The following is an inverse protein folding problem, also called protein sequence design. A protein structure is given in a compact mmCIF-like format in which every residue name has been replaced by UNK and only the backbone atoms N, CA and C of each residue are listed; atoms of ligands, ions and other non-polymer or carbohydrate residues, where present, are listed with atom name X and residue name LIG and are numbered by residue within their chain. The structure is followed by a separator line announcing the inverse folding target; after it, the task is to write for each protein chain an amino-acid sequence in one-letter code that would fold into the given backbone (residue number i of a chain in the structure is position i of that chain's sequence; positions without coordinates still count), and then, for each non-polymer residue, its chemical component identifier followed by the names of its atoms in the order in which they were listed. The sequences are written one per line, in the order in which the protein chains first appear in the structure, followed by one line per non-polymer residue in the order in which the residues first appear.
data_IF_558027363109
#
_entry.id   IF_558027363109
#
_cell.length_a   1.000
_cell.length_b   1.000
_cell.length_c   1.000
_cell.angle_alpha   90.00
_cell.angle_beta   90.00
_cell.angle_gamma   90.00
#
_symmetry.space_group_name_H-M   'P 1'
#
loop_
_entity.id
_entity.type
_entity.pdbx_description
1 polymer ?
#
# COMPACT_ATOMS: atom_id res chain seq x y z
N UNK A 1 -0.85 -12.65 -17.94
CA UNK A 1 0.03 -11.77 -17.79
C UNK A 1 -0.57 -10.54 -18.18
N UNK A 2 -2.11 -10.77 -17.78
CA UNK A 2 -2.78 -9.53 -18.35
C UNK A 2 -3.60 -8.65 -17.57
N UNK A 3 -3.49 -9.00 -16.51
CA UNK A 3 -3.77 -8.49 -14.93
C UNK A 3 -3.38 -7.32 -15.31
N UNK A 4 -2.56 -6.81 -15.21
CA UNK A 4 -1.52 -5.54 -14.79
C UNK A 4 -2.12 -4.32 -15.97
N UNK A 5 -2.09 -4.48 -16.65
CA UNK A 5 -2.54 -3.49 -17.70
C UNK A 5 -4.32 -3.04 -17.70
N UNK A 6 -4.92 -4.37 -17.09
CA UNK A 6 -6.61 -3.90 -17.36
C UNK A 6 -6.82 -3.17 -15.91
N UNK A 7 -5.57 -3.38 -14.72
CA UNK A 7 -6.03 -2.93 -13.73
C UNK A 7 -5.51 -1.35 -13.68
N UNK A 8 -4.47 -0.87 -14.54
CA UNK A 8 -3.97 0.45 -15.11
C UNK A 8 -5.59 1.25 -15.61
N UNK A 9 -5.94 0.59 -16.95
CA UNK A 9 -7.10 1.04 -17.35
C UNK A 9 -8.37 1.54 -16.54
N UNK A 10 -8.74 0.88 -15.94
CA UNK A 10 -9.96 1.19 -14.55
C UNK A 10 -9.37 2.09 -13.54
N UNK A 11 -8.45 2.28 -12.87
CA UNK A 11 -8.17 3.18 -12.00
C UNK A 11 -8.17 4.82 -12.57
N UNK A 12 -8.00 4.97 -13.73
CA UNK A 12 -7.65 5.90 -14.67
C UNK A 12 -8.98 6.48 -14.54
N UNK A 13 -10.22 5.84 -14.83
CA UNK A 13 -11.41 6.31 -15.67
C UNK A 13 -12.90 6.14 -13.60
N UNK A 14 -12.13 5.51 -13.13
CA UNK A 14 -13.10 5.32 -11.13
C UNK A 14 -13.15 6.48 -11.09
N UNK A 15 -14.52 6.70 -10.43
CA UNK A 15 -14.86 7.77 -9.83
C UNK A 15 -14.38 7.40 -8.62
N UNK A 16 -14.50 8.08 -7.06
CA UNK A 16 -13.71 7.50 -5.55
C UNK A 16 -14.63 6.77 -5.21
N UNK A 17 -16.35 6.68 -5.16
CA UNK A 17 -16.65 5.61 -4.88
C UNK A 17 -16.54 4.37 -5.42
N UNK A 18 -16.06 4.10 -6.50
CA UNK A 18 -15.70 3.29 -7.34
C UNK A 18 -14.67 2.34 -7.20
N UNK A 19 -13.03 3.52 -7.07
CA UNK A 19 -12.45 3.01 -5.56
C UNK A 19 -12.41 2.34 -5.08
N UNK A 20 -13.42 2.94 -3.42
CA UNK A 20 -13.67 2.32 -2.19
C UNK A 20 -14.30 1.15 -2.92
N UNK A 21 -15.30 0.52 -3.69
CA UNK A 21 -16.20 -0.64 -3.60
C UNK A 21 -15.00 -1.81 -4.64
N UNK A 22 -14.23 -1.17 -4.97
CA UNK A 22 -12.98 -1.81 -6.29
C UNK A 22 -11.72 -2.12 -5.29
N UNK A 23 -11.73 -1.47 -4.31
CA UNK A 23 -10.20 -1.73 -3.57
C UNK A 23 -10.39 -3.25 -2.63
N UNK A 24 -11.86 -3.17 -2.09
CA UNK A 24 -12.47 -4.36 -1.12
C UNK A 24 -12.27 -5.34 -2.28
N UNK A 25 -12.36 -5.51 -3.23
CA UNK A 25 -12.00 -6.72 -4.08
C UNK A 25 -11.29 -7.17 -4.68
N UNK A 26 -10.03 -6.03 -5.18
CA UNK A 26 -8.77 -6.36 -5.66
C UNK A 26 -7.66 -6.67 -4.20
N UNK A 27 -8.01 -6.03 -2.96
CA UNK A 27 -7.01 -6.54 -1.75
C UNK A 27 -6.92 -8.09 -1.54
N UNK A 28 -7.69 -9.13 -1.67
CA UNK A 28 -7.50 -10.45 -1.74
C UNK A 28 -6.29 -10.85 -2.83
N UNK A 29 -6.89 -10.49 -4.63
CA UNK A 29 -6.03 -11.37 -5.64
C UNK A 29 -4.89 -10.40 -5.32
N UNK A 30 -4.64 -9.30 -4.88
CA UNK A 30 -3.23 -8.26 -4.48
C UNK A 30 -2.57 -8.98 -3.52
N UNK A 31 -2.91 -9.71 -2.25
CA UNK A 31 -2.12 -10.30 -1.85
C UNK A 31 -1.90 -11.66 -2.01
N UNK A 32 -2.63 -12.48 -2.77
CA UNK A 32 -2.54 -13.21 -3.23
C UNK A 32 -0.78 -13.25 -4.15
N UNK A 33 -1.10 -12.01 -4.90
CA UNK A 33 0.00 -12.03 -6.22
C UNK A 33 1.51 -11.88 -5.67
N UNK A 34 1.15 -10.82 -4.40
CA UNK A 34 2.40 -10.76 -3.46
C UNK A 34 2.91 -11.65 -3.03
N UNK A 35 2.20 -12.80 -2.65
CA UNK A 35 2.86 -13.87 -1.95
C UNK A 35 3.65 -14.76 -2.98
N UNK A 36 2.92 -14.62 -4.37
CA UNK A 36 3.39 -15.82 -5.21
C UNK A 36 4.87 -15.05 -5.77
N UNK A 37 4.79 -13.48 -6.02
CA UNK A 37 5.88 -12.60 -6.65
C UNK A 37 6.83 -12.60 -5.23
N UNK A 38 6.77 -13.47 -3.89
CA UNK A 38 7.75 -13.40 -3.20
C UNK A 38 9.10 -13.73 -3.59
N UNK A 39 10.06 -13.24 -3.26
CA UNK A 39 11.90 -13.48 -3.81
C UNK A 39 12.23 -14.52 -3.25
N UNK A 40 13.50 -14.96 -3.35
CA UNK A 40 14.18 -16.42 -2.95
C UNK A 40 14.22 -16.11 -1.24
N UNK A 41 14.42 -17.25 -0.92
CA UNK A 41 14.70 -17.26 0.38
C UNK A 41 16.28 -17.46 0.60
N UNK A 42 16.98 -16.31 0.79
CA UNK A 42 18.42 -16.05 0.73
C UNK A 42 19.25 -16.33 2.23
N UNK A 43 18.25 -16.33 3.08
CA UNK A 43 18.32 -16.65 4.82
C UNK A 43 19.04 -15.36 5.01
N UNK A 44 19.58 -13.73 4.42
CA UNK A 44 19.73 -12.80 5.10
C UNK A 44 19.01 -11.80 4.51
N UNK A 45 18.21 -11.02 5.56
CA UNK A 45 16.95 -10.01 5.39
C UNK A 45 17.39 -9.03 5.98
N UNK A 46 16.74 -7.93 5.12
CA UNK A 46 16.68 -6.58 5.85
C UNK A 46 15.66 -5.98 6.00
N UNK A 47 15.31 -5.54 7.04
CA UNK A 47 14.35 -4.87 7.69
C UNK A 47 13.87 -3.49 7.85
N UNK A 48 12.83 -2.80 6.39
CA UNK A 48 12.75 -1.11 6.53
C UNK A 48 11.77 -0.82 7.48
N UNK A 49 11.28 0.29 7.76
CA UNK A 49 9.79 0.55 7.76
C UNK A 49 9.68 2.56 7.50
N UNK A 50 8.94 2.71 6.44
CA UNK A 50 8.81 3.47 5.72
C UNK A 50 7.65 4.20 6.26
N UNK A 51 7.24 5.30 6.13
CA UNK A 51 6.67 6.33 6.41
C UNK A 51 5.76 6.63 5.03
N UNK A 52 4.72 5.75 4.55
CA UNK A 52 3.64 6.64 3.24
C UNK A 52 2.60 7.50 3.68
N UNK A 53 2.94 8.59 3.26
CA UNK A 53 2.21 9.94 3.11
C UNK A 53 0.89 9.77 2.09
N UNK A 54 -0.53 9.56 2.33
CA UNK A 54 -1.48 9.28 2.14
C UNK A 54 -2.04 11.00 1.12
N UNK A 55 -2.55 11.58 2.30
CA UNK A 55 -2.95 12.44 1.51
C UNK A 55 -3.00 13.46 2.90
N UNK A 56 -2.82 15.00 2.17
CA UNK A 56 -2.32 16.19 3.16
C UNK A 56 -3.78 16.02 4.00
N UNK A 57 -3.31 16.83 5.13
CA UNK A 57 -4.97 16.78 6.24
C UNK A 57 -5.94 17.93 6.09
N UNK A 58 -6.31 18.51 4.61
CA UNK A 58 -7.42 19.48 4.77
C UNK A 58 -8.42 18.57 4.40
N UNK A 59 -8.43 17.30 4.18
CA UNK A 59 -9.69 15.92 3.61
C UNK A 59 -9.67 14.73 4.29
N UNK A 60 -9.02 14.15 5.75
CA UNK A 60 -8.95 12.98 6.06
C UNK A 60 -10.05 12.66 6.53
N UNK A 61 -11.32 12.97 6.42
CA UNK A 61 -12.47 12.57 6.70
C UNK A 61 -12.93 12.36 5.49
N UNK A 62 -12.73 12.13 4.37
CA UNK A 62 -13.52 12.17 2.89
C UNK A 62 -12.39 10.45 2.48
N UNK A 63 -11.33 10.50 3.23
CA UNK A 63 -10.56 9.11 2.91
C UNK A 63 -10.94 7.80 3.70
N UNK A 64 -12.09 7.29 2.75
CA UNK A 64 -12.46 6.00 3.48
C UNK A 64 -11.72 4.63 3.21
N UNK A 65 -10.74 4.66 2.02
CA UNK A 65 -10.30 3.79 1.87
C UNK A 65 -9.23 3.44 2.92
N UNK A 66 -8.11 4.17 3.37
CA UNK A 66 -7.31 4.09 3.88
C UNK A 66 -7.87 4.64 5.78
N UNK A 67 -9.03 4.54 6.08
CA UNK A 67 -9.74 5.41 7.31
C UNK A 67 -9.14 4.06 8.57
N UNK A 68 -9.17 3.05 8.51
CA UNK A 68 -8.61 1.66 9.10
C UNK A 68 -7.61 1.65 9.38
N UNK A 69 -6.51 1.92 8.11
CA UNK A 69 -4.81 1.47 8.76
C UNK A 69 -3.73 2.85 8.57
N UNK A 70 -4.72 4.10 8.50
CA UNK A 70 -4.27 5.67 8.28
C UNK A 70 -4.10 6.55 9.95
N UNK A 71 -3.17 6.90 10.26
CA UNK A 71 -3.38 8.38 11.37
C UNK A 71 -2.45 9.25 10.87
N UNK A 72 -2.72 10.80 11.67
CA UNK A 72 -2.54 11.81 11.38
C UNK A 72 -1.08 11.44 12.04
N UNK A 73 -0.24 11.81 11.10
CA UNK A 73 1.29 12.15 11.19
C UNK A 73 1.29 13.58 11.16
N UNK A 74 2.88 13.98 11.81
CA UNK A 74 3.17 15.22 11.91
C UNK A 74 4.65 15.18 10.63
N UNK A 75 4.63 15.77 10.17
CA UNK A 75 6.00 15.91 9.52
C UNK A 75 7.06 17.45 9.78
N UNK A 76 7.75 17.61 8.87
CA UNK A 76 8.44 19.17 9.00
C UNK A 76 7.71 20.28 8.05
N UNK A 77 6.79 19.46 6.88
CA UNK A 77 6.13 20.50 5.96
C UNK A 77 4.73 20.21 6.41
N UNK A 78 3.95 19.71 7.67
CA UNK A 78 3.13 19.80 8.08
C UNK A 78 2.18 18.57 8.60
N UNK A 79 0.84 18.33 8.93
CA UNK A 79 0.07 17.10 9.18
C UNK A 79 -0.80 16.83 7.56
N UNK A 80 -0.23 15.01 8.19
CA UNK A 80 -0.48 14.44 6.58
C UNK A 80 -1.35 12.56 7.44
N UNK A 81 -2.25 12.26 6.51
CA UNK A 81 -2.60 10.70 6.90
C UNK A 81 -1.51 10.25 6.35
N UNK A 82 -1.01 9.05 7.28
CA UNK A 82 0.00 8.38 6.60
C UNK A 82 -0.26 7.02 7.30
N UNK A 83 0.60 5.99 7.29
CA UNK A 83 0.40 4.98 8.20
C UNK A 83 2.05 4.25 7.66
N UNK A 84 2.83 3.30 8.67
CA UNK A 84 3.87 2.69 8.42
C UNK A 84 3.91 1.60 7.69
N UNK A 85 4.94 1.41 6.98
CA UNK A 85 5.16 0.53 5.67
C UNK A 85 5.98 -0.50 6.26
N UNK A 86 6.34 -2.17 6.78
CA UNK A 86 7.39 -2.64 7.08
C UNK A 86 7.56 -3.39 6.11
N UNK A 87 8.79 -3.14 5.66
CA UNK A 87 9.10 -4.41 4.49
C UNK A 87 10.18 -4.86 4.80
N UNK A 88 10.14 -6.43 4.73
CA UNK A 88 11.47 -7.43 4.29
C UNK A 88 12.05 -7.86 3.01
N UNK A 89 13.06 -7.28 3.33
CA UNK A 89 13.78 -7.37 1.89
C UNK A 89 15.07 -8.04 2.19
N UNK A 90 15.13 -9.07 1.19
CA UNK A 90 16.38 -9.78 0.73
C UNK A 90 17.62 -9.57 0.35
N UNK A 91 18.70 -10.09 0.75
CA UNK A 91 20.16 -9.36 -0.26
C UNK A 91 20.42 -9.12 -1.85
N UNK A 92 19.44 -9.58 -2.77
CA UNK A 92 18.99 -9.33 -3.99
C UNK A 92 18.46 -7.93 -4.46
N UNK A 93 17.53 -7.80 -3.14
CA UNK A 93 16.48 -6.28 -3.22
C UNK A 93 15.09 -7.32 -3.35
N UNK A 94 15.40 -7.98 -3.24
CA UNK A 94 13.51 -8.95 -3.39
C UNK A 94 12.25 -8.61 -2.19
N UNK A 95 10.93 -8.11 -2.73
CA UNK A 95 10.26 -8.07 -1.88
C UNK A 95 10.48 -9.82 -0.93
N UNK A 96 10.44 -9.58 0.32
CA UNK A 96 10.15 -11.27 0.90
C UNK A 96 9.06 -11.00 1.71
N UNK A 97 8.46 -9.86 2.65
CA UNK A 97 7.14 -9.78 2.89
C UNK A 97 6.61 -8.30 3.32
N UNK A 98 5.50 -7.65 3.92
CA UNK A 98 5.01 -6.27 3.66
C UNK A 98 3.86 -6.38 4.16
N UNK A 99 4.29 -5.63 5.65
CA UNK A 99 3.34 -5.58 6.62
C UNK A 99 2.61 -3.89 6.72
N UNK A 100 1.87 -3.62 7.44
CA UNK A 100 0.84 -2.29 7.05
C UNK A 100 0.89 -1.89 8.92
N UNK A 101 1.34 -1.06 9.03
CA UNK A 101 0.74 -0.72 10.58
C UNK A 101 0.36 0.55 10.56
N UNK A 102 -0.55 1.29 11.51
CA UNK A 102 -1.10 2.35 11.80
C UNK A 102 -0.03 3.28 12.98
#
# INVERSE_FOLDING_TARGET
MYLFPMLALYFCLASYSMIIQLWSRILLPLVILMHYLKGEETGIYYIDSTKLAICHNTRPSSNRVFNRISKIGKSSYGLFLDFKLHLIINNKGEIMSVKIRQ
#
